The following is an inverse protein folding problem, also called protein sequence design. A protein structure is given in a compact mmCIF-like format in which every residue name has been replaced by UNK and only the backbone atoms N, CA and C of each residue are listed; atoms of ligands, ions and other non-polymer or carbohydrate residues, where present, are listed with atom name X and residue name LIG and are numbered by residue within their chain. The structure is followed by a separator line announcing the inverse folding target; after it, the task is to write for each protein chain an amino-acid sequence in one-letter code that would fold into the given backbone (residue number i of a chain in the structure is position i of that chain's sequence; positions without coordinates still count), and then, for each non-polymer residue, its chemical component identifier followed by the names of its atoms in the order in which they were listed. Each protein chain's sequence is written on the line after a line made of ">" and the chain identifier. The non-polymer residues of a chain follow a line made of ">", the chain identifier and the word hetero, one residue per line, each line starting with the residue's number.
data_IF_843106902857
#
_entry.id   IF_843106902857
#
_cell.length_a   1.000
_cell.length_b   1.000
_cell.length_c   1.000
_cell.angle_alpha   90.00
_cell.angle_beta   90.00
_cell.angle_gamma   90.00
#
_symmetry.space_group_name_H-M   'P 1'
#
loop_
_entity.id
_entity.type
_entity.pdbx_description
1 polymer ?
#
# COMPACT_ATOMS: atom_id res chain seq x y z
N UNK A 1 -25.30 9.92 7.79
CA UNK A 1 -25.80 8.84 6.43
C UNK A 1 -26.19 8.10 7.33
N UNK A 2 -27.44 7.62 6.46
CA UNK A 2 -28.01 6.36 7.32
C UNK A 2 -26.93 4.87 7.04
N UNK A 3 -27.15 3.92 8.31
CA UNK A 3 -26.01 2.98 8.36
C UNK A 3 -26.83 1.57 7.10
N UNK A 4 -25.63 1.29 6.53
CA UNK A 4 -26.17 -0.08 5.91
C UNK A 4 -26.49 -0.79 6.74
N UNK A 5 -27.50 -1.51 5.82
CA UNK A 5 -28.07 -2.68 6.24
C UNK A 5 -27.59 -3.98 6.38
N UNK A 6 -26.62 -4.18 5.35
CA UNK A 6 -25.08 -5.48 5.60
C UNK A 6 -24.23 -4.98 6.70
N UNK A 7 -24.37 -3.64 7.43
CA UNK A 7 -23.33 -3.57 8.44
C UNK A 7 -23.27 -4.50 9.76
N UNK A 8 -23.17 -5.51 10.25
CA UNK A 8 -23.01 -6.15 11.05
C UNK A 8 -21.81 -7.03 11.85
N UNK A 9 -21.31 -6.54 12.97
CA UNK A 9 -20.32 -6.26 14.11
C UNK A 9 -18.90 -5.80 13.29
N UNK A 10 -18.96 -4.67 12.62
CA UNK A 10 -18.32 -4.04 11.86
C UNK A 10 -18.30 -2.82 12.51
N UNK A 11 -17.14 -2.76 13.47
CA UNK A 11 -16.60 -1.09 14.28
C UNK A 11 -16.54 0.03 13.00
N UNK A 12 -17.10 1.21 13.84
CA UNK A 12 -16.23 2.27 13.43
C UNK A 12 -14.74 2.39 13.05
N UNK A 13 -14.21 2.25 14.00
CA UNK A 13 -12.63 1.89 14.21
C UNK A 13 -11.83 0.72 13.27
N UNK A 14 -12.83 -0.31 12.61
CA UNK A 14 -12.41 -1.38 12.05
C UNK A 14 -12.45 -0.56 10.45
N UNK A 15 -13.31 -0.15 10.09
CA UNK A 15 -14.27 0.95 8.96
C UNK A 15 -12.76 2.29 8.58
N UNK A 16 -12.46 2.44 9.61
CA UNK A 16 -11.26 3.74 9.47
C UNK A 16 -10.15 2.98 9.64
N UNK A 17 -9.94 2.19 9.53
CA UNK A 17 -8.37 1.28 9.77
C UNK A 17 -8.21 0.69 8.11
N UNK A 18 -9.47 -0.07 7.82
CA UNK A 18 -9.17 0.01 6.65
C UNK A 18 -8.65 1.15 5.56
N UNK A 19 -9.79 2.58 5.72
CA UNK A 19 -9.76 3.27 4.94
C UNK A 19 -8.25 4.08 5.17
N UNK A 20 -7.39 3.93 6.33
CA UNK A 20 -6.29 3.91 6.48
C UNK A 20 -5.41 3.21 5.80
N UNK A 21 -5.46 2.06 5.79
CA UNK A 21 -4.45 1.13 4.66
C UNK A 21 -4.92 1.49 3.41
N UNK A 22 -5.93 1.56 3.02
CA UNK A 22 -6.34 1.83 1.51
C UNK A 22 -5.22 2.95 1.10
N UNK A 23 -4.99 4.00 1.71
CA UNK A 23 -4.58 5.10 2.05
C UNK A 23 -3.38 4.57 1.81
N UNK A 24 -2.55 4.40 2.64
CA UNK A 24 -0.83 3.52 3.08
C UNK A 24 -0.96 2.61 1.50
N UNK A 25 -1.40 1.62 1.09
CA UNK A 25 -1.09 1.15 -0.04
C UNK A 25 -1.30 2.24 -1.42
N UNK A 26 -1.99 2.74 -1.64
CA UNK A 26 -2.16 4.15 -2.55
C UNK A 26 -1.08 4.46 -2.60
N UNK A 27 -0.39 5.10 -1.37
CA UNK A 27 0.83 5.82 -1.09
C UNK A 27 2.27 5.17 -1.87
N UNK A 28 1.65 3.65 -1.43
CA UNK A 28 2.99 3.09 -1.17
C UNK A 28 3.20 2.12 -3.12
N UNK A 29 2.20 2.54 -3.45
CA UNK A 29 1.89 1.68 -5.08
C UNK A 29 2.67 3.15 -5.81
N UNK A 30 2.05 4.23 -5.35
CA UNK A 30 2.77 5.18 -6.10
C UNK A 30 4.47 5.43 -5.80
N UNK A 31 4.77 5.20 -5.03
CA UNK A 31 5.93 5.61 -4.55
C UNK A 31 6.89 4.54 -5.35
N UNK A 32 6.23 3.33 -5.27
CA UNK A 32 7.10 1.91 -6.35
C UNK A 32 6.90 2.33 -7.97
N UNK A 33 5.42 3.08 -8.55
CA UNK A 33 6.10 3.25 -9.42
C UNK A 33 6.91 4.08 -10.00
N UNK A 34 7.26 5.33 -9.08
CA UNK A 34 8.15 6.19 -9.50
C UNK A 34 9.20 6.31 -9.21
N UNK A 35 9.39 5.17 -8.41
CA UNK A 35 11.01 4.30 -8.28
C UNK A 35 11.48 3.30 -9.12
N UNK A 36 10.36 2.61 -10.27
CA UNK A 36 11.21 1.67 -10.56
C UNK A 36 10.84 2.68 -12.11
N UNK A 37 10.30 3.98 -12.18
CA UNK A 37 10.79 4.74 -13.23
C UNK A 37 12.31 5.56 -13.09
N UNK A 38 12.66 5.48 -11.94
CA UNK A 38 13.94 6.03 -11.54
C UNK A 38 14.86 4.95 -12.13
N UNK A 39 14.72 3.94 -12.12
CA UNK A 39 16.08 2.75 -12.38
C UNK A 39 16.01 2.53 -13.46
N UNK A 40 14.82 2.68 -14.50
CA UNK A 40 14.42 2.57 -16.01
C UNK A 40 15.07 3.70 -16.94
N UNK A 41 15.62 4.83 -16.50
CA UNK A 41 16.50 5.89 -16.92
C UNK A 41 17.84 5.27 -17.54
N UNK A 42 17.70 5.47 -18.61
CA UNK A 42 18.72 5.60 -19.51
C UNK A 42 20.15 5.90 -19.09
N UNK A 43 20.15 6.92 -17.68
CA UNK A 43 21.06 6.76 -17.35
C UNK A 43 21.76 6.20 -15.73
N UNK A 44 20.61 5.15 -15.38
CA UNK A 44 20.81 4.32 -14.48
C UNK A 44 20.60 2.94 -14.39
N UNK A 45 19.80 2.68 -15.80
CA UNK A 45 19.69 1.53 -15.95
C UNK A 45 19.58 0.03 -15.13
N UNK A 46 18.77 -0.24 -14.25
CA UNK A 46 18.80 -0.87 -13.36
C UNK A 46 17.52 -1.85 -13.54
N UNK A 47 16.90 -2.91 -14.74
CA UNK A 47 16.28 -3.29 -14.98
C UNK A 47 15.77 -4.65 -14.01
N UNK A 48 16.29 -5.17 -13.00
CA UNK A 48 16.07 -6.08 -11.83
C UNK A 48 15.23 -5.42 -10.79
N UNK A 49 15.82 -4.14 -10.42
CA UNK A 49 15.22 -3.47 -9.71
C UNK A 49 13.83 -2.61 -10.31
N UNK A 50 13.88 -2.20 -11.51
CA UNK A 50 13.11 -1.70 -12.07
C UNK A 50 11.66 -2.60 -12.31
N UNK A 51 11.57 -4.26 -12.48
CA UNK A 51 11.02 -5.37 -12.46
C UNK A 51 10.43 -5.49 -11.28
N UNK A 52 11.62 -5.26 -9.66
CA UNK A 52 10.79 -5.90 -8.18
C UNK A 52 10.06 -4.97 -7.86
N UNK A 53 10.29 -3.55 -8.41
CA UNK A 53 9.94 -2.46 -7.72
C UNK A 53 7.61 -2.34 -8.83
N UNK A 54 7.95 -2.98 -9.88
CA UNK A 54 6.55 -3.02 -10.69
C UNK A 54 5.94 -3.91 -9.91
N UNK A 55 6.61 -5.14 -9.54
CA UNK A 55 6.01 -6.35 -9.04
C UNK A 55 5.17 -5.99 -8.06
N UNK A 56 5.95 -5.01 -6.89
CA UNK A 56 5.71 -4.55 -5.86
C UNK A 56 4.29 -3.31 -5.83
N UNK A 57 4.45 -2.35 -7.17
CA UNK A 57 3.61 -1.62 -7.21
C UNK A 57 1.91 -2.66 -7.66
N UNK A 58 1.87 -3.77 -8.32
CA UNK A 58 1.14 -4.43 -8.58
C UNK A 58 0.25 -5.04 -7.10
N UNK A 59 1.03 -5.57 -6.74
CA UNK A 59 0.44 -5.81 -5.00
C UNK A 59 0.09 -4.94 -4.17
N UNK A 60 0.70 -3.86 -3.56
CA UNK A 60 -0.36 -2.60 -3.25
C UNK A 60 -1.45 -2.32 -3.81
N UNK A 61 -1.62 -2.58 -5.32
CA UNK A 61 -2.75 -2.14 -5.76
C UNK A 61 -3.69 -3.01 -6.00
N UNK A 62 -3.35 -3.86 -5.81
CA UNK A 62 -3.99 -5.80 -5.73
C UNK A 62 -4.94 -5.45 -4.12
N UNK A 63 -4.05 -5.04 -3.46
CA UNK A 63 -4.29 -5.24 -1.85
C UNK A 63 -5.39 -3.87 -2.00
N UNK A 64 -4.60 -3.05 -2.60
CA UNK A 64 -6.18 -1.88 -2.38
C UNK A 64 -7.48 -2.03 -3.19
N UNK A 65 -7.29 -2.92 -3.86
CA UNK A 65 -9.14 -3.26 -4.34
C UNK A 65 -9.58 -4.19 -3.62
N UNK A 66 -8.90 -5.45 -2.98
CA UNK A 66 -8.92 -6.46 -2.41
C UNK A 66 -9.96 -5.40 -0.71
N UNK A 67 -9.28 -4.29 -0.19
CA UNK A 67 -9.81 -3.92 1.14
C UNK A 67 -11.27 -2.81 0.86
N UNK A 68 -11.08 -2.26 -0.60
CA UNK A 68 -12.52 -1.86 -1.00
C UNK A 68 -13.29 -2.50 -1.16
N UNK A 69 -13.36 -3.99 -1.90
CA UNK A 69 -14.14 -4.92 -2.13
C UNK A 69 -14.51 -5.66 -0.33
N UNK A 70 -13.65 -5.80 0.66
CA UNK A 70 -14.05 -6.26 1.67
C UNK A 70 -14.68 -5.00 2.66
N UNK A 71 -14.48 -3.85 2.37
CA UNK A 71 -15.53 -2.73 3.43
C UNK A 71 -16.84 -2.46 2.49
N UNK A 72 -17.23 -3.06 1.31
CA UNK A 72 -18.26 -3.11 0.60
C UNK A 72 -18.99 -4.51 1.36
N UNK A 73 -18.32 -4.70 0.82
CA UNK A 73 -18.49 -6.65 1.63
C UNK A 73 -19.65 -6.26 2.89
N UNK A 74 -18.50 -5.53 4.19
CA UNK A 74 -19.09 -5.57 5.60
C UNK A 74 -20.18 -3.90 5.55
N UNK A 75 -20.54 -3.86 4.60
CA UNK A 75 -21.52 -2.80 4.54
C UNK A 75 -20.93 -0.98 4.88
N UNK A 76 -19.65 -1.42 4.81
CA UNK A 76 -18.30 0.31 5.03
C UNK A 76 -18.61 1.22 4.02
N UNK A 77 -17.25 2.54 4.05
CA UNK A 77 -17.84 3.25 3.19
C UNK A 77 -16.29 3.24 3.11
N UNK A 78 -15.58 2.85 1.70
CA UNK A 78 -14.52 3.03 1.47
C UNK A 78 -14.13 4.55 1.12
N UNK A 79 -13.23 4.96 1.22
CA UNK A 79 -12.55 6.77 1.03
C UNK A 79 -11.60 6.25 -0.21
N UNK A 80 -11.55 6.61 -0.46
CA UNK A 80 -9.90 6.88 -1.55
C UNK A 80 -9.60 8.46 -1.67
N UNK A 81 -9.14 8.63 -0.91
CA UNK A 81 -7.85 9.95 -1.53
C UNK A 81 -7.24 10.50 -2.33
N UNK A 82 -7.10 11.58 -2.51
CA UNK A 82 -6.02 12.06 -3.23
C UNK A 82 -4.60 11.59 -2.68
N UNK A 83 -3.37 11.37 -3.59
CA UNK A 83 -1.99 10.50 -3.14
C UNK A 83 -1.26 12.10 -3.46
N UNK A 84 -0.65 12.09 -2.63
CA UNK A 84 0.48 13.03 -2.70
C UNK A 84 1.83 12.98 -3.86
N UNK A 85 2.43 13.49 -4.63
CA UNK A 85 3.23 13.23 -5.28
C UNK A 85 4.40 12.39 -4.47
N UNK A 86 4.76 11.53 -5.03
CA UNK A 86 6.30 11.44 -4.52
C UNK A 86 7.15 11.59 -4.17
N UNK A 87 7.49 12.20 -2.96
CA UNK A 87 8.85 12.40 -2.79
C UNK A 87 10.17 12.11 -2.88
N UNK A 88 11.02 12.78 -4.38
CA UNK A 88 12.12 11.89 -4.58
C UNK A 88 13.24 12.05 -3.42
N UNK A 89 13.27 10.78 -2.86
CA UNK A 89 14.39 10.88 -1.52
C UNK A 89 14.26 9.94 -1.61
N UNK A 90 15.09 8.63 -2.74
CA UNK A 90 15.26 7.99 -2.54
C UNK A 90 15.91 7.03 -1.78
N UNK A 91 16.82 8.06 -0.94
CA UNK A 91 17.69 7.01 0.64
C UNK A 91 15.96 7.05 1.75
N UNK A 92 15.31 7.47 1.66
CA UNK A 92 14.29 7.04 2.26
C UNK A 92 13.53 5.53 1.89
N UNK A 93 13.54 5.73 0.65
CA UNK A 93 12.62 4.28 -0.06
C UNK A 93 13.67 2.95 0.28
N UNK A 94 14.99 3.56 0.52
CA UNK A 94 15.93 2.17 0.30
C UNK A 94 15.87 2.25 1.86
N UNK A 95 16.05 2.87 2.42
CA UNK A 95 16.19 2.94 4.16
C UNK A 95 14.67 1.87 4.40
N UNK A 96 13.45 2.36 4.26
CA UNK A 96 12.16 1.89 4.15
C UNK A 96 12.22 0.42 3.80
N UNK A 97 12.96 0.05 2.52
CA UNK A 97 12.55 -1.39 2.03
C UNK A 97 13.59 -2.56 2.68
N UNK A 98 14.49 -1.76 3.25
CA UNK A 98 15.63 -2.32 4.51
C UNK A 98 14.76 -2.33 6.01
N UNK A 99 14.07 -1.28 5.80
CA UNK A 99 13.04 -1.18 7.35
C UNK A 99 11.86 -2.25 7.40
N UNK A 100 11.37 -2.27 5.90
CA UNK A 100 10.15 -3.22 6.03
C UNK A 100 10.13 -4.50 5.79
N UNK A 101 11.52 -5.00 5.12
CA UNK A 101 12.18 -6.57 5.46
C UNK A 101 12.52 -6.84 6.40
N UNK A 102 12.87 -5.84 7.02
CA UNK A 102 12.95 -6.00 8.94
C UNK A 102 11.54 -6.12 9.84
N UNK A 103 10.71 -5.60 9.26
CA UNK A 103 9.42 -5.83 9.92
C UNK A 103 8.54 -6.81 9.61
N UNK A 104 9.00 -7.54 7.97
CA UNK A 104 8.52 -8.67 7.61
C UNK A 104 8.90 -9.81 8.53
N UNK A 105 10.22 -9.72 8.54
CA UNK A 105 11.13 -10.91 9.60
C UNK A 105 10.25 -10.41 10.73
N UNK A 106 10.19 -9.83 11.70
CA UNK A 106 9.92 -9.20 13.02
C UNK A 106 8.41 -9.94 13.35
N UNK A 107 7.28 -9.99 12.15
CA UNK A 107 6.33 -11.06 12.58
C UNK A 107 6.67 -12.39 12.70
N UNK A 108 7.01 -13.04 12.19
CA UNK A 108 7.71 -14.50 12.32
C UNK A 108 8.05 -14.74 13.46
N UNK A 109 8.90 -13.94 14.61
CA UNK A 109 9.97 -14.34 15.69
C UNK A 109 8.58 -13.64 17.05
N UNK A 110 7.61 -12.94 16.78
CA UNK A 110 6.58 -12.52 17.83
C UNK A 110 5.20 -13.77 18.08
N UNK A 111 5.46 -14.89 16.99
CA UNK A 111 4.92 -16.02 17.83
C UNK A 111 5.17 -17.28 17.49
N UNK A 112 6.03 -17.46 18.62
CA UNK A 112 6.92 -18.60 19.17
C UNK A 112 7.11 -18.25 20.70
#
# INVERSE_FOLDING_TARGET
>A
METSIAKQNFSIESENGLNQQIQIDQIAQQQYLSTAAYFDRDDVALPGLVKHFLEEAEHEGERVQTFIDYQQMRGGVAIVKEVPQPSVRMKLIFFLFFYLIQFHEFSYFTIK
#
